data_IF_589857184521
#
_entry.id   IF_589857184521
#
_cell.length_a   1.000
_cell.length_b   1.000
_cell.length_c   1.000
_cell.angle_alpha   90.00
_cell.angle_beta   90.00
_cell.angle_gamma   90.00
#
_symmetry.space_group_name_H-M   'P 1'
#
loop_
_entity.id
_entity.type
_entity.pdbx_description
1 polymer ?
#
# COMPACT_ATOMS: atom_id res chain seq x y z
N UNK A 1 -20.13 37.59 28.59
CA UNK A 1 -18.58 36.85 28.40
C UNK A 1 -18.25 35.48 27.92
N UNK A 2 -19.10 34.37 28.90
CA UNK A 2 -18.90 33.23 28.90
C UNK A 2 -19.05 32.67 27.51
N UNK A 3 -20.58 33.15 26.99
CA UNK A 3 -21.08 32.09 25.54
C UNK A 3 -20.25 33.22 24.44
N UNK A 4 -19.32 34.17 24.40
CA UNK A 4 -18.73 34.37 22.94
C UNK A 4 -17.48 33.96 23.66
N UNK A 5 -17.03 33.09 24.65
CA UNK A 5 -15.89 32.15 24.50
C UNK A 5 -16.37 31.25 23.82
N UNK A 6 -17.31 30.65 24.33
CA UNK A 6 -17.27 28.87 24.01
C UNK A 6 -17.70 29.06 22.44
N UNK A 7 -18.48 29.99 21.74
CA UNK A 7 -18.59 30.14 20.50
C UNK A 7 -17.39 30.12 19.84
N UNK A 8 -16.65 30.98 20.19
CA UNK A 8 -14.86 31.04 19.92
C UNK A 8 -14.51 29.61 19.96
N UNK A 9 -14.43 28.81 20.80
CA UNK A 9 -13.94 27.83 21.01
C UNK A 9 -14.42 26.56 19.73
N UNK A 10 -15.79 26.70 20.09
CA UNK A 10 -16.30 25.91 18.68
C UNK A 10 -16.15 26.16 17.73
N UNK A 11 -15.58 27.43 17.11
CA UNK A 11 -15.47 27.85 15.54
C UNK A 11 -13.50 27.23 15.27
N UNK A 12 -13.40 27.23 16.77
CA UNK A 12 -12.01 26.90 16.21
C UNK A 12 -11.73 24.96 16.40
N UNK A 13 -12.46 24.65 16.94
CA UNK A 13 -12.46 23.43 17.36
C UNK A 13 -12.97 22.72 15.50
N UNK A 14 -14.02 23.71 15.25
CA UNK A 14 -15.05 23.19 13.98
C UNK A 14 -14.15 23.52 12.36
N UNK A 15 -12.85 24.59 12.49
CA UNK A 15 -12.07 24.87 11.96
C UNK A 15 -11.03 24.22 11.41
N UNK A 16 -10.47 23.77 12.87
CA UNK A 16 -9.20 22.79 12.94
C UNK A 16 -9.57 21.33 12.56
N UNK A 17 -10.86 20.85 12.57
CA UNK A 17 -11.51 19.47 12.62
C UNK A 17 -11.87 19.46 10.54
N UNK A 18 -11.86 20.91 10.27
CA UNK A 18 -11.89 20.62 8.36
C UNK A 18 -10.44 20.66 7.53
N UNK A 19 -9.83 20.25 7.03
CA UNK A 19 -9.60 19.87 5.71
C UNK A 19 -8.08 19.47 5.99
N UNK A 20 -8.09 18.36 7.29
CA UNK A 20 -6.72 17.17 6.54
C UNK A 20 -6.84 17.00 5.39
N UNK A 21 -6.01 16.95 4.61
CA UNK A 21 -6.22 16.61 3.07
C UNK A 21 -6.08 15.16 2.91
N UNK A 22 -6.95 14.30 2.42
CA UNK A 22 -7.06 12.85 2.19
C UNK A 22 -6.15 12.27 1.51
N UNK A 23 -5.54 11.30 1.75
CA UNK A 23 -4.04 10.46 1.19
C UNK A 23 -4.87 10.28 -0.55
N UNK A 24 -3.88 10.42 -1.21
CA UNK A 24 -4.24 10.32 -2.82
C UNK A 24 -4.02 8.59 -2.77
N UNK A 25 -5.29 7.84 -3.25
CA UNK A 25 -4.64 6.22 -3.40
C UNK A 25 -5.38 5.78 -4.64
N UNK A 26 -4.00 5.04 -5.52
CA UNK A 26 -4.25 4.82 -7.09
C UNK A 26 -3.47 3.12 -7.00
N UNK A 27 -3.98 2.76 -7.88
CA UNK A 27 -3.83 0.80 -8.01
C UNK A 27 -2.78 0.94 -9.35
N UNK A 28 -1.93 0.86 -8.69
CA UNK A 28 -0.35 0.40 -9.99
C UNK A 28 -0.49 -1.07 -10.55
N UNK A 29 -1.02 -0.63 -11.59
CA UNK A 29 -0.59 -2.52 -12.29
C UNK A 29 0.88 -2.83 -12.82
N UNK A 30 1.49 -3.70 -12.73
CA UNK A 30 2.55 -4.32 -13.14
C UNK A 30 2.27 -5.58 -13.82
N UNK A 31 3.06 -5.80 -14.95
CA UNK A 31 3.18 -7.69 -15.07
C UNK A 31 4.12 -8.37 -14.14
N UNK A 32 3.67 -9.30 -14.22
CA UNK A 32 3.93 -10.57 -13.09
C UNK A 32 5.43 -11.11 -14.10
N UNK A 33 5.17 -11.48 -15.08
CA UNK A 33 6.34 -11.81 -15.30
C UNK A 33 6.70 -11.13 -17.31
N UNK A 34 8.16 -10.76 -17.26
CA UNK A 34 8.46 -9.45 -18.05
C UNK A 34 8.41 -10.38 -19.97
N UNK A 35 8.08 -11.63 -19.24
CA UNK A 35 8.16 -12.93 -20.74
C UNK A 35 6.87 -13.19 -20.85
N UNK A 36 5.81 -12.28 -20.43
CA UNK A 36 4.35 -12.35 -20.80
C UNK A 36 3.83 -11.47 -20.66
N UNK A 37 4.21 -9.84 -21.32
CA UNK A 37 3.68 -8.77 -20.60
C UNK A 37 1.88 -8.50 -20.78
N UNK A 38 1.13 -9.09 -21.70
CA UNK A 38 0.04 -9.03 -21.62
C UNK A 38 -1.06 -9.80 -20.52
N UNK A 39 -0.05 -10.05 -19.54
CA UNK A 39 -0.96 -10.56 -18.42
C UNK A 39 -0.15 -10.06 -17.12
N UNK A 40 -0.48 -8.37 -17.24
CA UNK A 40 -0.34 -7.46 -15.91
C UNK A 40 -1.94 -7.56 -14.98
N UNK A 41 -1.27 -8.65 -14.35
CA UNK A 41 -1.87 -9.17 -12.57
C UNK A 41 -1.27 -8.53 -11.48
N UNK A 42 -0.09 -8.57 -11.66
CA UNK A 42 0.37 -7.49 -9.99
C UNK A 42 -0.57 -6.68 -9.68
N UNK A 43 -1.14 -5.95 -8.64
CA UNK A 43 -1.54 -4.56 -7.97
C UNK A 43 -0.34 -4.32 -6.93
N UNK A 44 -0.47 -3.20 -7.17
CA UNK A 44 0.31 -2.18 -6.02
C UNK A 44 -0.91 -1.06 -6.07
N UNK A 45 -0.42 -0.53 -4.50
CA UNK A 45 -1.20 0.29 -4.31
C UNK A 45 -0.48 1.64 -3.87
N UNK A 46 -0.84 2.65 -4.76
CA UNK A 46 0.46 3.52 -4.07
C UNK A 46 -0.61 4.69 -3.86
N UNK A 47 -0.19 4.88 -2.16
CA UNK A 47 -0.85 6.03 -1.39
C UNK A 47 0.22 7.43 -1.17
N UNK A 48 -0.14 8.45 -1.02
CA UNK A 48 0.34 9.63 -1.36
C UNK A 48 0.08 10.51 -0.40
N UNK A 49 0.61 11.21 0.36
CA UNK A 49 -0.02 12.33 1.23
C UNK A 49 -0.26 13.36 0.24
N UNK A 50 -0.96 14.69 1.17
CA UNK A 50 -0.61 16.04 0.23
C UNK A 50 0.16 16.63 -0.01
N UNK A 51 0.93 16.93 -1.43
CA UNK A 51 1.47 17.49 -2.01
C UNK A 51 2.82 16.85 -2.27
N UNK A 52 2.67 15.48 -2.59
CA UNK A 52 3.56 14.19 -2.99
C UNK A 52 4.58 14.35 -1.96
N UNK A 53 4.92 14.87 -0.36
CA UNK A 53 5.80 14.83 -0.09
C UNK A 53 6.23 13.54 0.53
N UNK A 54 5.60 12.76 1.05
CA UNK A 54 5.97 11.02 1.25
C UNK A 54 4.42 10.34 0.49
N UNK A 55 5.55 9.40 -0.18
CA UNK A 55 4.76 8.21 -0.91
C UNK A 55 4.81 6.81 -0.34
N UNK A 56 3.77 5.66 -0.12
CA UNK A 56 4.24 4.35 -0.19
C UNK A 56 3.53 3.55 -0.84
N UNK A 57 4.49 2.65 -1.60
CA UNK A 57 3.47 1.41 -2.30
C UNK A 57 3.52 0.20 -1.41
N UNK A 58 2.51 -0.14 -1.67
CA UNK A 58 2.16 -1.08 -0.62
C UNK A 58 1.46 -2.46 -1.83
N UNK A 59 2.07 -3.82 -1.59
CA UNK A 59 1.16 -4.81 -2.55
C UNK A 59 1.26 -6.00 -1.65
N UNK A 60 0.60 -7.03 -2.10
CA UNK A 60 0.27 -8.59 -1.29
C UNK A 60 0.84 -9.15 -2.61
N UNK A 61 1.78 -10.36 -2.02
CA UNK A 61 3.16 -10.95 -3.21
C UNK A 61 2.84 -12.64 -2.45
N UNK A 62 3.53 -13.52 -3.48
CA UNK A 62 4.35 -14.98 -2.68
C UNK A 62 5.45 -14.62 -2.25
N UNK A 63 5.50 -15.24 -0.78
CA UNK A 63 6.57 -15.73 -0.53
C UNK A 63 7.79 -15.93 -1.37
N UNK A 64 6.99 -17.31 -2.07
CA UNK A 64 7.94 -18.03 -2.84
C UNK A 64 7.66 -17.86 -4.25
N UNK A 65 8.29 -17.73 -5.20
CA UNK A 65 7.89 -17.40 -6.85
C UNK A 65 8.62 -18.70 -7.97
N UNK A 66 8.51 -19.66 -7.31
CA UNK A 66 9.31 -21.10 -7.71
C UNK A 66 8.42 -21.43 -8.53
N UNK A 67 8.12 -22.39 -9.65
CA UNK A 67 7.32 -22.59 -10.63
C UNK A 67 6.31 -23.41 -9.51
N UNK A 68 6.97 -24.14 -8.73
CA UNK A 68 5.77 -25.02 -7.59
C UNK A 68 4.83 -24.57 -6.86
N UNK A 69 5.33 -23.01 -6.53
CA UNK A 69 4.37 -22.29 -6.05
C UNK A 69 3.31 -21.79 -6.37
N UNK A 70 3.93 -21.71 -8.04
CA UNK A 70 3.30 -20.89 -9.07
C UNK A 70 2.05 -22.32 -9.66
N UNK A 71 2.35 -23.29 -10.20
CA UNK A 71 1.86 -23.88 -10.37
C UNK A 71 0.57 -24.46 -9.01
N UNK A 72 0.73 -24.08 -7.64
CA UNK A 72 -0.40 -24.02 -6.74
C UNK A 72 -1.14 -22.99 -6.75
N UNK A 73 -0.93 -21.95 -6.99
CA UNK A 73 -1.39 -20.98 -7.11
C UNK A 73 -2.54 -21.59 -8.92
N UNK A 74 -2.29 -21.67 -9.30
CA UNK A 74 -3.19 -22.44 -10.80
C UNK A 74 -4.24 -23.23 -10.19
N UNK A 75 -3.57 -24.27 -9.39
CA UNK A 75 -4.84 -25.35 -8.56
C UNK A 75 -5.19 -24.83 -8.13
N UNK A 76 -5.55 -23.74 -7.38
CA UNK A 76 -6.44 -22.88 -6.67
C UNK A 76 -5.83 -23.00 -5.17
N UNK A 77 -4.71 -23.60 -4.77
CA UNK A 77 -3.87 -23.80 -3.61
C UNK A 77 -3.81 -22.06 -3.16
N UNK A 78 -3.59 -22.42 -1.94
CA UNK A 78 -3.41 -21.51 -0.63
C UNK A 78 -1.67 -21.74 -0.97
N UNK A 79 -0.96 -20.67 -1.03
CA UNK A 79 0.45 -20.25 -0.57
C UNK A 79 0.89 -19.39 0.22
N UNK A 80 1.78 -19.37 0.95
CA UNK A 80 1.90 -18.08 1.98
C UNK A 80 2.69 -17.17 1.00
N UNK A 81 2.20 -15.94 1.39
CA UNK A 81 2.22 -14.88 0.98
C UNK A 81 2.79 -13.49 2.03
N UNK A 82 3.15 -12.28 1.29
CA UNK A 82 3.30 -10.90 2.34
C UNK A 82 2.70 -10.23 1.86
N UNK A 83 2.55 -9.07 2.99
CA UNK A 83 2.21 -8.00 2.58
C UNK A 83 3.55 -6.81 2.81
N UNK A 84 3.82 -6.26 1.56
CA UNK A 84 5.28 -5.46 1.60
C UNK A 84 5.00 -3.90 1.39
N UNK A 85 5.65 -3.19 1.86
CA UNK A 85 5.55 -1.83 1.99
C UNK A 85 6.74 -1.13 1.78
N UNK A 86 6.47 -0.55 1.05
CA UNK A 86 8.11 0.64 0.45
C UNK A 86 7.89 1.88 0.90
N UNK A 87 8.35 2.64 1.21
CA UNK A 87 8.52 4.45 0.53
C UNK A 87 9.13 4.71 -0.59
N UNK A 88 8.16 5.18 -1.45
CA UNK A 88 8.86 5.74 -2.66
C UNK A 88 9.46 7.29 -2.22
N UNK A 89 10.41 7.82 -2.90
CA UNK A 89 10.77 9.02 -2.71
C UNK A 89 10.13 9.62 -3.82
N UNK A 90 8.70 10.87 -3.80
CA UNK A 90 8.21 11.08 -5.00
C UNK A 90 8.58 12.78 -4.92
N UNK A 91 9.25 12.91 -6.09
CA UNK A 91 9.28 14.51 -6.79
C UNK A 91 8.15 14.91 -6.99
N UNK A 92 7.56 16.20 -6.21
CA UNK A 92 5.93 16.91 -5.89
C UNK A 92 5.38 17.49 -7.52
N UNK A 93 6.10 16.75 -8.73
CA UNK A 93 5.75 17.07 -10.29
C UNK A 93 5.46 16.40 -11.24
N UNK A 94 6.57 14.79 -11.02
CA UNK A 94 5.72 13.83 -12.57
C UNK A 94 6.84 12.53 -12.09
N UNK A 95 5.61 11.58 -11.54
CA UNK A 95 5.98 10.78 -11.37
C UNK A 95 4.95 9.45 -12.07
N UNK A 96 5.14 9.09 -13.91
CA UNK A 96 4.04 8.33 -14.79
C UNK A 96 4.53 6.90 -13.72
N UNK A 97 3.25 6.08 -13.79
CA UNK A 97 3.01 5.11 -12.93
C UNK A 97 4.17 4.18 -13.30
N UNK A 98 4.81 3.91 -14.28
CA UNK A 98 6.07 3.36 -15.03
C UNK A 98 7.29 3.73 -13.81
N UNK A 99 7.46 4.57 -13.81
CA UNK A 99 9.03 5.21 -12.71
C UNK A 99 8.51 4.15 -11.74
N UNK A 100 7.07 4.61 -10.76
CA UNK A 100 6.83 3.94 -9.44
C UNK A 100 7.12 2.64 -9.65
N UNK A 101 6.76 2.22 -10.65
CA UNK A 101 6.51 0.71 -10.64
C UNK A 101 8.30 -0.04 -11.18
N UNK A 102 8.93 1.16 -11.62
CA UNK A 102 10.09 0.50 -11.74
C UNK A 102 10.99 0.90 -10.75
N UNK A 103 11.34 1.77 -9.57
CA UNK A 103 11.75 2.19 -8.04
C UNK A 103 11.13 0.61 -7.39
N UNK A 104 9.79 0.66 -7.35
CA UNK A 104 9.34 -0.93 -6.87
C UNK A 104 10.04 -1.78 -6.98
N UNK A 105 10.60 -2.34 -8.31
CA UNK A 105 10.82 -3.55 -8.92
C UNK A 105 12.48 -3.36 -8.11
N UNK A 106 13.04 -2.28 -8.81
CA UNK A 106 14.36 -2.01 -8.02
C UNK A 106 14.52 -2.57 -6.36
N UNK A 107 13.79 -2.03 -5.39
CA UNK A 107 13.96 -2.11 -4.03
C UNK A 107 13.68 -3.75 -3.80
N UNK A 108 12.79 -4.37 -4.73
CA UNK A 108 12.42 -5.73 -4.13
C UNK A 108 13.24 -6.47 -4.72
N UNK A 109 13.69 -6.50 -6.28
CA UNK A 109 14.54 -7.75 -6.30
C UNK A 109 15.30 -7.99 -6.04
N UNK A 110 16.42 -7.66 -5.35
CA UNK A 110 17.58 -8.02 -4.66
C UNK A 110 17.20 -8.53 -3.18
N UNK A 111 16.01 -8.73 -2.24
CA UNK A 111 15.71 -8.94 -1.44
C UNK A 111 15.11 -10.87 -1.34
N UNK A 112 16.06 -10.78 -0.03
CA UNK A 112 15.04 -12.18 0.55
C UNK A 112 14.29 -11.78 1.35
N UNK A 113 13.18 -13.14 1.47
CA UNK A 113 12.07 -12.69 2.52
C UNK A 113 12.46 -12.25 3.95
N UNK A 114 13.35 -12.43 4.29
CA UNK A 114 13.46 -11.63 5.80
C UNK A 114 14.29 -10.37 5.77
N UNK A 115 14.71 -10.16 4.78
CA UNK A 115 15.05 -8.65 4.10
C UNK A 115 13.96 -7.56 3.73
N UNK A 116 13.03 -8.33 2.78
CA UNK A 116 11.55 -7.54 2.47
C UNK A 116 10.69 -7.47 3.27
N UNK A 117 10.58 -8.31 4.83
CA UNK A 117 10.04 -8.52 6.24
C UNK A 117 10.62 -6.97 6.75
N UNK A 118 11.96 -7.16 6.95
CA UNK A 118 12.49 -6.40 7.53
C UNK A 118 12.83 -4.96 7.47
N UNK A 119 12.61 -4.82 5.82
CA UNK A 119 12.24 -2.82 5.67
C UNK A 119 10.61 -2.95 5.16
N UNK A 120 9.61 -3.65 5.44
CA UNK A 120 8.41 -3.55 5.75
C UNK A 120 8.29 -2.90 6.81
N UNK A 121 8.80 -3.49 7.99
CA UNK A 121 8.33 -3.18 9.44
C UNK A 121 9.42 -2.25 9.80
N UNK A 122 10.25 -1.66 8.86
CA UNK A 122 11.33 -0.32 9.40
C UNK A 122 10.87 0.85 8.46
N UNK A 123 9.75 0.77 7.50
CA UNK A 123 9.54 1.16 6.23
C UNK A 123 7.85 1.70 7.57
N UNK A 124 7.28 0.74 7.96
CA UNK A 124 6.11 0.95 9.08
C UNK A 124 5.89 2.10 10.03
N UNK A 125 7.79 1.83 11.20
CA UNK A 125 7.88 2.51 11.86
C UNK A 125 8.50 3.93 11.29
N UNK A 126 8.69 4.26 10.34
CA UNK A 126 8.82 5.76 9.98
C UNK A 126 7.31 6.73 9.68
N UNK A 127 6.63 6.52 9.35
CA UNK A 127 5.03 6.79 9.63
C UNK A 127 4.60 7.42 10.45
N UNK A 128 4.91 9.08 10.35
CA UNK A 128 4.87 9.58 11.56
C UNK A 128 2.96 10.15 11.87
N UNK A 129 1.97 9.69 10.43
CA UNK A 129 0.92 10.24 10.57
C UNK A 129 -0.02 9.51 11.53
N UNK A 130 -0.82 9.84 12.31
CA UNK A 130 -1.09 8.59 13.21
C UNK A 130 -2.34 8.18 12.37
N UNK A 131 -3.38 8.82 11.86
CA UNK A 131 -4.09 8.20 11.24
C UNK A 131 -3.53 7.16 9.97
N UNK A 132 -2.93 8.06 9.15
CA UNK A 132 -2.30 6.82 8.14
C UNK A 132 -1.83 5.80 8.78
N UNK A 133 -0.99 5.73 9.88
CA UNK A 133 -0.64 4.67 10.41
C UNK A 133 -1.31 3.58 11.45
N UNK A 134 -2.30 3.84 11.46
CA UNK A 134 -3.76 3.50 12.35
C UNK A 134 -4.42 2.58 10.83
N UNK A 135 -4.67 3.24 9.98
CA UNK A 135 -4.96 2.70 8.53
C UNK A 135 -4.30 1.57 8.21
N UNK A 136 -2.91 1.85 8.02
CA UNK A 136 -2.03 0.93 7.43
C UNK A 136 -1.91 0.09 8.65
N UNK A 137 -2.12 -0.21 10.26
CA UNK A 137 -2.57 -1.27 11.32
C UNK A 137 -3.52 -2.06 10.56
N UNK A 138 -4.40 -1.75 10.04
CA UNK A 138 -5.55 -2.59 9.44
C UNK A 138 -5.43 -3.12 8.39
N UNK A 139 -4.46 -2.91 7.31
CA UNK A 139 -4.58 -3.84 6.33
C UNK A 139 -3.40 -4.45 6.73
N UNK A 140 -2.80 -4.39 7.53
CA UNK A 140 -1.72 -5.70 8.38
C UNK A 140 -2.30 -6.72 8.54
N UNK A 141 -3.56 -6.70 9.27
CA UNK A 141 -4.76 -7.76 9.77
C UNK A 141 -4.84 -8.87 9.05
N UNK A 142 -4.91 -8.11 7.48
CA UNK A 142 -5.15 -9.11 5.90
C UNK A 142 -4.34 -10.58 6.24
N UNK A 143 -5.03 -11.67 5.77
CA UNK A 143 -4.45 -12.77 5.94
C UNK A 143 -3.46 -13.22 5.41
N UNK A 144 -2.31 -13.87 5.38
CA UNK A 144 -0.67 -14.00 4.50
C UNK A 144 -0.91 -15.09 4.01
N UNK A 145 -2.42 -15.91 3.18
CA UNK A 145 -2.29 -17.10 2.39
C UNK A 145 -2.80 -16.63 1.40
N UNK A 146 -2.44 -16.23 0.33
CA UNK A 146 -2.10 -16.00 -1.28
C UNK A 146 -3.19 -17.17 -1.83
N UNK A 147 -4.69 -16.91 -2.40
CA UNK A 147 -5.43 -17.84 -3.46
C UNK A 147 -5.42 -17.08 -4.62
N UNK A 148 -4.97 -17.85 -5.92
CA UNK A 148 -5.22 -17.15 -6.90
C UNK A 148 -6.70 -16.42 -7.36
N UNK A 149 -7.47 -17.31 -7.07
CA UNK A 149 -9.00 -16.70 -7.01
C UNK A 149 -9.93 -16.32 -6.18
N UNK A 150 -9.60 -16.70 -5.05
CA UNK A 150 -10.23 -16.07 -3.68
C UNK A 150 -9.88 -14.81 -2.70
N UNK A 151 -8.28 -14.45 -2.85
CA UNK A 151 -7.55 -14.00 -1.97
C UNK A 151 -6.31 -13.45 -3.03
N UNK A 152 -5.83 -12.69 -3.49
CA UNK A 152 -5.04 -12.40 -4.50
C UNK A 152 -4.82 -10.42 -4.43
N UNK A 153 -3.91 -10.10 -5.03
CA UNK A 153 -3.16 -9.01 -4.86
C UNK A 153 -4.63 -8.25 -5.02
N UNK A 154 -5.52 -8.66 -6.25
CA UNK A 154 -6.91 -7.60 -6.45
C UNK A 154 -7.53 -7.01 -5.27
N UNK A 155 -7.85 -8.48 -4.93
CA UNK A 155 -9.01 -8.73 -3.31
C UNK A 155 -8.27 -7.64 -2.33
N UNK A 156 -7.01 -7.74 -2.33
CA UNK A 156 -5.84 -7.04 -1.50
C UNK A 156 -6.04 -5.33 -2.07
N UNK A 157 -6.03 -4.70 -2.92
CA UNK A 157 -6.36 -3.51 -3.46
C UNK A 157 -7.50 -3.61 -3.20
N UNK A 158 -8.76 -4.18 -3.58
CA UNK A 158 -10.18 -3.67 -3.23
C UNK A 158 -9.98 -3.14 -1.53
N UNK A 159 -9.80 -4.63 -0.37
CA UNK A 159 -9.78 -4.14 0.54
C UNK A 159 -8.83 -2.72 1.15
N UNK A 160 -7.48 -2.59 0.68
CA UNK A 160 -6.72 -1.43 1.15
C UNK A 160 -7.66 -0.36 0.77
N UNK A 161 -8.24 0.11 -0.41
CA UNK A 161 -9.40 1.00 -0.82
C UNK A 161 -9.99 1.52 -0.02
N UNK A 162 -10.73 0.13 0.82
CA UNK A 162 -11.94 -0.09 1.43
C UNK A 162 -11.87 1.02 2.79
N UNK A 163 -10.57 0.71 3.12
CA UNK A 163 -10.06 1.15 4.58
C UNK A 163 -9.90 2.79 4.68
N UNK A 164 -9.39 3.26 3.27
CA UNK A 164 -9.01 4.48 2.61
C UNK A 164 -9.90 5.05 2.82
N UNK A 165 -11.77 4.89 2.16
CA UNK A 165 -12.88 5.36 2.24
C UNK A 165 -13.27 5.88 3.29
N UNK A 166 -13.22 4.81 4.24
CA UNK A 166 -13.82 4.37 5.84
C UNK A 166 -13.51 6.09 6.41
#
# INVERSE_FOLDING_TARGET
MIYTFFIKLLLITTVFSLHFPKPNIRILRSPIFPGIPQLKLHHSIFISTTNYTVSYVIDFSPINQSMSAMTKLLFAQNIPAEIRIRKIDTMPNYYIDDMIIQHWHSINAPLSYSESKTLSDQTYDTIKNIELKQKMSKIFDWDINMNLYTHNCQHFGKHVTDIFDE
#
